data_IF_555580590954
#
_entry.id   IF_555580590954
#
_cell.length_a   1.000
_cell.length_b   1.000
_cell.length_c   1.000
_cell.angle_alpha   90.00
_cell.angle_beta   90.00
_cell.angle_gamma   90.00
#
_symmetry.space_group_name_H-M   'P 1'
#
loop_
_entity.id
_entity.type
_entity.pdbx_description
1 polymer ?
#
# COMPACT_ATOMS: atom_id res chain seq x y z
N UNK A 1 16.33 6.25 2.49
CA UNK A 1 15.47 8.06 1.65
C UNK A 1 15.49 7.33 0.05
N UNK A 2 14.31 7.43 -0.39
CA UNK A 2 13.20 8.08 -0.34
C UNK A 2 11.65 7.22 0.33
N UNK A 3 10.95 7.44 1.02
CA UNK A 3 9.62 6.84 1.44
C UNK A 3 8.41 7.54 1.08
N UNK A 4 8.24 8.14 0.23
CA UNK A 4 7.47 8.73 0.00
C UNK A 4 6.98 8.76 -1.67
N UNK A 5 6.50 7.41 -1.63
CA UNK A 5 6.24 7.06 -2.97
C UNK A 5 4.97 7.62 -3.51
N UNK A 6 3.93 7.90 -2.75
CA UNK A 6 2.47 8.26 -3.33
C UNK A 6 1.96 9.73 -2.69
N UNK A 7 3.25 10.58 -2.09
CA UNK A 7 2.15 11.68 -1.75
C UNK A 7 1.43 12.22 -2.59
N UNK A 8 2.26 13.08 -3.97
CA UNK A 8 1.37 13.80 -4.54
C UNK A 8 -0.01 12.85 -5.49
N UNK A 9 -0.21 11.44 -5.41
CA UNK A 9 -1.32 10.87 -5.95
C UNK A 9 -2.12 10.17 -4.82
N UNK A 10 -1.83 10.26 -3.61
CA UNK A 10 -2.27 9.10 -2.85
C UNK A 10 -3.58 9.11 -2.66
N UNK A 11 -4.74 9.68 -2.35
CA UNK A 11 -5.75 10.26 -3.52
C UNK A 11 -6.44 8.64 -3.97
N UNK A 12 -5.84 9.07 -5.24
CA UNK A 12 -6.08 8.12 -6.62
C UNK A 12 -5.43 6.76 -6.20
N UNK A 13 -4.03 6.67 -5.63
CA UNK A 13 -3.87 5.47 -5.37
C UNK A 13 -4.77 4.46 -4.11
N UNK A 14 -4.50 5.08 -2.94
CA UNK A 14 -5.67 4.79 -2.34
C UNK A 14 -6.99 4.24 -3.05
N UNK A 15 -7.84 4.92 -3.88
CA UNK A 15 -8.76 4.40 -3.96
C UNK A 15 -8.02 3.03 -5.37
N UNK A 16 -7.25 2.91 -5.63
CA UNK A 16 -7.00 1.87 -6.28
C UNK A 16 -6.68 0.40 -5.11
N UNK A 17 -5.92 1.20 -4.68
CA UNK A 17 -5.31 0.50 -3.05
C UNK A 17 -6.68 -0.33 -2.60
N UNK A 18 -7.36 0.23 -2.57
CA UNK A 18 -9.01 -0.42 -1.63
C UNK A 18 -9.42 -1.70 -2.65
N UNK A 19 -9.55 -1.60 -3.79
CA UNK A 19 -9.81 -1.99 -5.08
C UNK A 19 -8.78 -3.21 -5.27
N UNK A 20 -7.33 -3.38 -5.25
CA UNK A 20 -6.37 -4.09 -5.21
C UNK A 20 -6.33 -5.10 -3.68
N UNK A 21 -6.30 -4.67 -2.35
CA UNK A 21 -6.31 -5.21 -1.35
C UNK A 21 -7.64 -4.50 -0.09
N UNK A 22 -8.91 -5.15 -1.03
CA UNK A 22 -10.14 -4.91 0.08
C UNK A 22 -10.42 -5.20 1.36
N UNK A 23 -8.92 -5.93 2.12
CA UNK A 23 -9.26 -6.18 3.40
C UNK A 23 -8.96 -4.69 4.38
N UNK A 24 -8.10 -3.96 3.67
CA UNK A 24 -7.56 -2.81 4.04
C UNK A 24 -8.81 -1.96 3.82
N UNK A 25 -8.41 -1.37 5.46
CA UNK A 25 -10.03 -0.75 5.53
C UNK A 25 -9.82 1.37 5.21
N UNK A 26 -10.56 2.08 4.83
CA UNK A 26 -10.20 3.33 5.03
C UNK A 26 -9.33 3.87 5.92
N UNK A 27 -9.37 3.39 7.09
CA UNK A 27 -8.71 3.96 8.42
C UNK A 27 -7.16 3.31 8.47
N UNK A 28 -7.11 2.23 7.93
CA UNK A 28 -5.47 1.39 7.30
C UNK A 28 -5.05 2.46 6.86
N UNK A 29 -5.38 3.22 5.48
CA UNK A 29 -5.17 3.97 4.33
C UNK A 29 -4.95 5.32 4.72
N UNK A 30 -5.64 5.87 5.75
CA UNK A 30 -5.35 6.96 5.93
C UNK A 30 -4.08 7.02 7.20
N UNK A 31 -3.87 6.16 7.80
CA UNK A 31 -2.69 5.64 8.69
C UNK A 31 -1.11 5.78 7.90
N UNK A 32 -1.40 4.94 6.41
CA UNK A 32 -0.59 4.53 5.78
C UNK A 32 -0.09 6.22 5.30
N UNK A 33 -0.59 6.98 5.03
CA UNK A 33 -0.52 7.92 4.18
C UNK A 33 0.71 8.05 3.20
N UNK A 34 0.73 6.94 2.47
CA UNK A 34 1.59 6.94 1.08
C UNK A 34 3.29 6.32 1.38
N UNK A 35 3.39 6.08 2.63
CA UNK A 35 4.50 5.24 3.60
C UNK A 35 4.72 3.83 2.84
N UNK A 36 5.28 3.20 2.06
CA UNK A 36 5.61 1.94 2.04
C UNK A 36 5.85 1.09 3.56
N UNK A 37 6.48 1.71 4.62
CA UNK A 37 6.73 0.76 5.96
C UNK A 37 4.99 0.59 6.66
N UNK A 38 4.39 1.33 6.24
CA UNK A 38 2.95 1.18 6.69
C UNK A 38 2.18 0.44 6.18
N UNK A 39 2.39 0.72 4.88
CA UNK A 39 1.58 -0.64 3.62
C UNK A 39 2.42 -1.89 4.58
N UNK A 40 3.30 -1.87 4.18
CA UNK A 40 4.03 -3.25 4.49
C UNK A 40 3.29 -3.83 6.14
N UNK A 41 3.14 -3.12 7.18
CA UNK A 41 3.01 -3.46 8.37
C UNK A 41 1.14 -3.67 8.17
N UNK A 42 0.81 -2.59 7.22
CA UNK A 42 -1.06 -3.08 7.16
C UNK A 42 -1.10 -4.41 6.59
N UNK A 43 -0.40 -4.54 5.60
CA UNK A 43 -0.48 -6.02 4.81
C UNK A 43 0.05 -7.22 5.39
N UNK A 44 0.90 -7.39 6.56
CA UNK A 44 0.96 -8.50 7.97
C UNK A 44 0.28 -9.11 8.48
N UNK A 45 -0.46 -7.63 8.96
CA UNK A 45 -1.45 -7.56 10.28
C UNK A 45 -2.74 -8.04 9.57
N UNK A 46 -3.64 -7.50 8.68
CA UNK A 46 -4.45 -7.90 8.17
C UNK A 46 -4.24 -9.26 6.42
N UNK A 47 -3.48 -9.55 6.22
CA UNK A 47 -3.33 -10.49 5.17
C UNK A 47 -2.09 -11.56 5.79
N UNK A 48 -1.58 -11.64 6.88
CA UNK A 48 -0.67 -12.48 7.76
C UNK A 48 0.77 -12.59 6.23
N UNK A 49 0.98 -11.16 5.40
CA UNK A 49 2.21 -11.80 4.72
C UNK A 49 3.45 -11.86 5.81
N UNK A 50 4.35 -12.40 4.79
CA UNK A 50 5.85 -12.33 5.10
C UNK A 50 6.27 -11.07 4.80
N UNK A 51 7.32 -10.69 4.15
CA UNK A 51 8.66 -9.56 4.42
C UNK A 51 8.21 -9.53 3.01
N UNK A 52 8.68 -10.48 2.36
CA UNK A 52 8.71 -10.71 0.50
C UNK A 52 6.81 -10.59 -0.10
N UNK A 53 6.41 -11.53 0.44
CA UNK A 53 4.67 -11.34 0.22
C UNK A 53 4.26 -9.82 0.05
N UNK A 54 4.65 -8.86 1.45
CA UNK A 54 4.41 -7.70 1.33
C UNK A 54 4.96 -7.01 0.06
N UNK A 55 6.29 -6.88 -0.07
CA UNK A 55 7.26 -5.83 -0.60
C UNK A 55 6.50 -6.45 -2.46
N UNK A 56 6.42 -7.70 -2.28
CA UNK A 56 6.34 -8.18 -3.99
C UNK A 56 4.59 -7.21 -4.44
N UNK A 57 3.53 -7.83 -3.30
CA UNK A 57 2.45 -6.90 -2.90
C UNK A 57 2.40 -5.50 -3.94
N UNK A 58 3.61 -5.22 -2.95
CA UNK A 58 3.36 -3.40 -3.37
C UNK A 58 4.38 -3.05 -4.35
N UNK A 59 4.86 -4.10 -4.68
CA UNK A 59 5.97 -3.80 -6.09
C UNK A 59 5.01 -3.84 -7.05
N UNK A 60 4.17 -4.88 -7.01
CA UNK A 60 2.85 -5.47 -8.57
C UNK A 60 2.31 -4.03 -8.75
N UNK A 61 1.72 -3.34 -7.10
CA UNK A 61 1.05 -2.34 -7.20
C UNK A 61 1.57 -1.28 -7.55
N UNK A 62 2.30 -1.14 -7.10
CA UNK A 62 3.38 0.20 -8.13
C UNK A 62 3.91 0.10 -9.62
N UNK A 63 3.97 -1.13 -10.17
CA UNK A 63 4.11 -1.29 -11.56
C UNK A 63 2.73 -1.32 -12.10
N UNK A 64 1.23 -1.47 -11.61
CA UNK A 64 0.46 -1.20 -12.12
C UNK A 64 0.02 0.53 -12.14
N UNK A 65 0.28 1.01 -11.11
CA UNK A 65 0.06 2.57 -11.04
C UNK A 65 0.88 3.38 -11.99
N UNK A 66 2.12 2.72 -12.51
CA UNK A 66 3.01 3.73 -12.83
C UNK A 66 3.27 3.58 -14.43
N UNK A 67 1.78 2.77 -15.14
CA UNK A 67 1.49 2.55 -17.04
C UNK A 67 0.55 3.82 -17.17
#
# INVERSE_FOLDING_TARGET
>A
MNKDIFQGKWEEVKGQMKKTWGKLTDDDFKQIEGNQQEIFGKLQKHYGYTKEQAEKAIKDFQSKTHH
#
